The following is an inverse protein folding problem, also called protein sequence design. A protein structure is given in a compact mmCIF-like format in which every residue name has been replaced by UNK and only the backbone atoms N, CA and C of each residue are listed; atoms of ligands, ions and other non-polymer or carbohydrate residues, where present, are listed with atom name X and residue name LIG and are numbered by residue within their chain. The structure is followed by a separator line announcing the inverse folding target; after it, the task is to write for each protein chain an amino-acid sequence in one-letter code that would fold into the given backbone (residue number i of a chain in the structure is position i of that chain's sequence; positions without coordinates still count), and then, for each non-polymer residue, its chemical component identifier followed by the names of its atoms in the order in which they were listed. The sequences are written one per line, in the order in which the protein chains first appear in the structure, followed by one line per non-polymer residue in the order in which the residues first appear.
data_IF_497848889678
#
_entry.id   IF_497848889678
#
_cell.length_a   1.000
_cell.length_b   1.000
_cell.length_c   1.000
_cell.angle_alpha   90.00
_cell.angle_beta   90.00
_cell.angle_gamma   90.00
#
_symmetry.space_group_name_H-M   'P 1'
#
loop_
_entity.id
_entity.type
_entity.pdbx_description
1 polymer ?
#
# COMPACT_ATOMS: atom_id res chain seq x y z
N UNK A 1 10.47 -23.45 10.77
CA UNK A 1 9.90 -24.77 10.40
C UNK A 1 8.51 -23.85 9.45
N UNK A 2 8.65 -23.87 7.96
CA UNK A 2 7.67 -23.80 7.24
C UNK A 2 6.34 -24.67 7.62
N UNK A 3 5.29 -24.05 7.79
CA UNK A 3 3.95 -24.30 8.45
C UNK A 3 3.03 -24.60 6.83
N UNK A 4 2.19 -25.57 7.22
CA UNK A 4 1.40 -25.80 5.92
C UNK A 4 0.42 -24.72 4.86
N UNK A 5 0.23 -23.64 6.36
CA UNK A 5 -0.59 -22.31 5.64
C UNK A 5 0.52 -21.65 4.82
N UNK A 6 2.24 -21.81 4.56
CA UNK A 6 3.46 -20.90 3.65
C UNK A 6 2.93 -21.30 1.83
N UNK A 7 2.31 -22.34 2.10
CA UNK A 7 1.94 -23.01 1.10
C UNK A 7 1.36 -22.02 -0.39
N UNK A 8 0.46 -21.27 0.01
CA UNK A 8 0.02 -20.22 -1.23
C UNK A 8 -0.09 -18.99 -0.65
N UNK A 9 0.85 -18.40 0.30
CA UNK A 9 1.13 -17.14 0.28
C UNK A 9 2.29 -16.19 -0.69
N UNK A 10 2.36 -15.10 -1.01
CA UNK A 10 3.35 -14.66 -1.96
C UNK A 10 4.30 -14.46 -0.65
N UNK A 11 5.62 -13.85 -1.57
CA UNK A 11 6.79 -13.75 -0.49
C UNK A 11 6.54 -12.16 -0.12
N UNK A 12 5.29 -11.73 -0.65
CA UNK A 12 5.00 -10.08 0.22
C UNK A 12 4.50 -10.54 1.30
N UNK A 13 3.23 -11.69 0.95
CA UNK A 13 2.22 -11.32 2.44
C UNK A 13 3.65 -12.55 3.54
N UNK A 14 4.10 -13.41 3.39
CA UNK A 14 4.96 -13.83 4.83
C UNK A 14 5.55 -12.80 5.00
N UNK A 15 6.15 -12.12 4.49
CA UNK A 15 6.89 -10.56 4.68
C UNK A 15 5.80 -9.76 5.71
N UNK A 16 5.11 -9.27 5.39
CA UNK A 16 3.80 -8.24 6.23
C UNK A 16 3.69 -9.43 7.23
N UNK A 17 3.05 -10.74 7.31
CA UNK A 17 2.92 -11.45 8.50
C UNK A 17 4.29 -11.72 9.11
N UNK A 18 5.39 -11.43 8.92
CA UNK A 18 5.98 -11.64 10.15
C UNK A 18 6.30 -10.16 10.48
N UNK A 19 6.29 -9.37 10.26
CA UNK A 19 6.38 -7.93 10.59
C UNK A 19 5.21 -7.67 11.50
N UNK A 20 3.99 -8.15 11.34
CA UNK A 20 2.77 -8.07 12.24
C UNK A 20 3.33 -8.97 13.37
N UNK A 21 3.76 -10.40 13.49
CA UNK A 21 4.07 -11.25 14.53
C UNK A 21 5.24 -10.51 15.39
N UNK A 22 5.68 -9.96 14.61
CA UNK A 22 7.04 -8.94 15.35
C UNK A 22 6.62 -7.64 15.95
N UNK A 23 5.54 -7.26 15.82
CA UNK A 23 5.09 -5.79 15.96
C UNK A 23 5.80 -4.45 15.07
N UNK A 24 6.49 -5.23 14.35
CA UNK A 24 7.20 -3.89 13.26
C UNK A 24 6.04 -3.67 12.30
N UNK A 25 5.28 -4.34 11.93
CA UNK A 25 4.66 -4.03 10.84
C UNK A 25 4.85 -2.69 10.57
N UNK A 26 3.58 -1.69 11.39
CA UNK A 26 3.47 -0.01 11.09
C UNK A 26 4.83 0.67 10.89
N UNK A 27 6.02 0.32 11.90
CA UNK A 27 6.84 0.55 11.75
C UNK A 27 7.90 0.64 10.10
N UNK A 28 7.58 -0.68 9.96
CA UNK A 28 8.41 -0.55 8.63
C UNK A 28 7.33 0.07 7.42
N UNK A 29 6.39 0.06 7.19
CA UNK A 29 5.69 0.92 6.63
C UNK A 29 5.40 2.33 6.53
N UNK A 30 5.95 2.75 7.77
CA UNK A 30 6.21 4.07 8.07
C UNK A 30 7.48 4.38 7.46
N UNK A 31 8.37 3.67 7.62
CA UNK A 31 9.77 3.80 7.16
C UNK A 31 9.87 3.84 5.48
N UNK A 32 8.65 3.02 4.91
CA UNK A 32 8.60 3.05 3.89
C UNK A 32 7.79 4.31 3.05
N UNK A 33 6.49 4.71 3.65
CA UNK A 33 5.45 5.52 3.60
C UNK A 33 5.90 6.88 2.84
N UNK A 34 7.03 7.71 3.55
CA UNK A 34 7.93 8.64 2.92
C UNK A 34 8.14 8.67 1.33
N UNK A 35 8.59 7.63 1.09
CA UNK A 35 8.75 7.35 -0.84
C UNK A 35 7.34 7.56 -1.37
N UNK A 36 6.36 7.39 -0.98
CA UNK A 36 5.03 6.99 -1.50
C UNK A 36 4.29 7.71 -1.58
N UNK A 37 3.58 8.12 -0.60
CA UNK A 37 2.71 8.57 0.29
C UNK A 37 2.48 9.72 -0.36
N UNK A 38 3.27 10.85 -0.87
CA UNK A 38 3.51 12.53 -1.64
C UNK A 38 2.57 11.55 -3.05
N UNK A 39 3.19 10.90 -3.64
CA UNK A 39 1.96 10.47 -4.70
C UNK A 39 0.71 10.49 -4.73
N UNK A 40 0.66 9.81 -3.89
CA UNK A 40 -0.87 9.49 -3.63
C UNK A 40 -1.53 10.52 -2.73
N UNK A 41 -0.91 11.65 -2.09
CA UNK A 41 -1.57 13.11 -1.41
C UNK A 41 -1.64 13.81 -2.56
N UNK A 42 -0.73 14.39 -3.45
CA UNK A 42 -0.78 14.49 -4.77
C UNK A 42 -2.24 14.22 -5.64
N UNK A 43 -2.31 12.94 -6.25
CA UNK A 43 -3.13 12.63 -6.35
C UNK A 43 -5.09 12.40 -5.77
N UNK A 44 -4.47 12.81 -4.38
CA UNK A 44 -6.11 13.09 -3.89
C UNK A 44 -6.25 14.96 -3.49
N UNK A 45 -5.01 15.40 -3.91
CA UNK A 45 -5.71 17.23 -3.89
C UNK A 45 -6.27 17.56 -5.59
N UNK A 46 -5.95 16.61 -6.44
CA UNK A 46 -6.44 16.74 -8.22
C UNK A 46 -8.38 17.12 -8.11
N UNK A 47 -8.94 17.61 -8.89
CA UNK A 47 -9.95 17.86 -8.35
C UNK A 47 -11.09 16.39 -9.35
N UNK A 48 -10.00 16.00 -9.73
CA UNK A 48 -11.16 14.05 -9.80
C UNK A 48 -9.64 13.28 -9.24
N UNK A 49 -9.61 13.32 -8.32
CA UNK A 49 -8.83 11.74 -7.77
C UNK A 49 -8.54 10.85 -8.32
N UNK A 50 -7.91 10.32 -9.05
CA UNK A 50 -7.56 8.94 -9.35
C UNK A 50 -8.15 7.76 -8.66
N UNK A 51 -8.01 6.99 -8.99
CA UNK A 51 -7.96 5.29 -8.19
C UNK A 51 -6.56 5.20 -7.59
N UNK A 52 -6.25 5.16 -6.38
CA UNK A 52 -5.56 4.92 -5.96
C UNK A 52 -4.31 3.44 -6.49
N UNK A 53 -4.94 2.56 -6.75
CA UNK A 53 -4.46 1.20 -7.60
C UNK A 53 -3.46 1.98 -9.09
N UNK A 54 -4.05 2.72 -9.48
CA UNK A 54 -3.41 3.65 -10.77
C UNK A 54 -1.79 4.03 -10.39
N UNK A 55 -2.31 5.03 -9.18
CA UNK A 55 -0.70 5.31 -8.44
C UNK A 55 0.29 4.24 -8.06
N UNK A 56 0.00 3.29 -7.24
CA UNK A 56 0.01 1.94 -7.08
C UNK A 56 1.40 1.12 -8.08
N UNK A 57 0.47 1.29 -9.48
CA UNK A 57 0.62 0.46 -10.94
C UNK A 57 1.84 1.25 -11.15
N UNK A 58 1.61 2.62 -11.15
CA UNK A 58 2.74 3.64 -11.99
C UNK A 58 3.95 3.39 -11.00
N UNK A 59 3.94 3.25 -9.89
CA UNK A 59 5.51 3.17 -8.97
C UNK A 59 5.53 2.25 -9.10
N UNK A 60 4.72 0.97 -8.86
CA UNK A 60 5.57 -0.63 -9.35
C UNK A 60 6.07 -0.86 -10.83
N UNK A 61 5.29 -0.31 -11.93
CA UNK A 61 6.11 -0.47 -13.47
C UNK A 61 7.36 0.59 -13.50
N UNK A 62 7.63 1.71 -12.98
CA UNK A 62 8.37 2.87 -12.76
C UNK A 62 9.44 2.12 -12.04
N UNK A 63 9.53 1.91 -10.96
CA UNK A 63 10.12 0.95 -9.85
C UNK A 63 10.75 -0.13 -9.49
N UNK A 64 11.91 -0.62 -9.41
CA UNK A 64 12.28 -1.69 -9.13
C UNK A 64 12.51 -1.69 -7.56
N UNK A 65 10.66 -1.74 -6.99
CA UNK A 65 11.07 -1.97 -5.74
C UNK A 65 10.97 -3.48 -4.88
N UNK A 66 12.07 -3.26 -3.42
CA UNK A 66 11.98 -4.64 -3.14
C UNK A 66 10.49 -5.28 -2.21
N UNK A 67 10.68 -6.29 -1.63
CA UNK A 67 9.47 -6.97 -1.02
C UNK A 67 8.49 -5.85 0.18
N UNK A 68 9.68 -5.18 0.78
CA UNK A 68 9.25 -4.61 1.74
C UNK A 68 8.78 -3.10 1.40
N UNK A 69 9.07 -2.62 0.12
CA UNK A 69 8.72 -1.78 -0.59
C UNK A 69 6.84 -1.70 -0.99
N UNK A 70 6.93 -2.95 -1.42
CA UNK A 70 5.60 -3.34 -2.29
C UNK A 70 5.16 -3.80 -0.57
N UNK A 71 5.34 -4.31 -0.08
CA UNK A 71 4.05 -4.35 1.51
C UNK A 71 3.85 -3.37 1.74
N UNK A 72 4.44 -2.44 1.71
CA UNK A 72 4.34 -0.63 2.68
C UNK A 72 3.40 0.06 1.38
N UNK A 73 3.45 -0.18 -0.31
CA UNK A 73 3.10 0.59 -0.84
C UNK A 73 1.53 -0.39 -1.20
N UNK A 74 1.52 -1.63 -0.92
CA UNK A 74 -0.04 -1.64 -0.84
C UNK A 74 -0.83 -1.37 0.22
N UNK A 75 -0.43 -1.74 1.37
CA UNK A 75 -0.81 -0.60 3.08
C UNK A 75 -1.34 0.62 2.74
N UNK A 76 -0.52 1.38 2.16
CA UNK A 76 -0.49 2.48 1.81
C UNK A 76 -1.26 3.10 0.65
N UNK A 77 -2.13 1.90 -0.16
CA UNK A 77 -2.89 1.94 -1.17
C UNK A 77 -4.16 1.77 -0.91
N UNK A 78 -4.31 0.54 -0.27
CA UNK A 78 -5.68 0.36 1.02
C UNK A 78 -5.90 1.44 1.39
N UNK A 79 -5.23 2.34 2.27
CA UNK A 79 -5.45 3.02 3.31
C UNK A 79 -5.70 4.65 2.59
N UNK A 80 -5.31 4.78 1.37
CA UNK A 80 -5.90 5.56 0.10
C UNK A 80 -6.92 5.34 -0.47
N UNK A 81 -7.29 3.94 -0.82
CA UNK A 81 -8.64 3.54 -1.71
C UNK A 81 -9.69 3.90 -0.89
N UNK A 82 -10.04 3.59 0.63
CA UNK A 82 -10.39 4.18 1.65
C UNK A 82 -10.69 5.05 1.72
N UNK A 83 -10.15 6.40 1.52
CA UNK A 83 -10.38 7.60 1.29
C UNK A 83 -10.73 7.92 0.49
N UNK A 84 -10.08 7.81 -1.09
CA UNK A 84 -10.84 8.00 -2.19
C UNK A 84 -12.47 7.79 -2.30
N UNK A 85 -12.67 6.12 -1.69
CA UNK A 85 -14.44 5.99 -1.52
C UNK A 85 -15.15 6.80 -0.62
N UNK A 86 -14.42 7.20 0.64
CA UNK A 86 -15.17 8.52 1.13
C UNK A 86 -15.43 9.55 0.59
N UNK A 87 -14.41 10.31 -0.09
CA UNK A 87 -14.41 11.00 -1.39
C UNK A 87 -15.45 10.91 -2.10
N UNK A 88 -15.62 10.32 -2.97
CA UNK A 88 -15.99 9.75 -4.17
C UNK A 88 -17.43 10.18 -3.68
N UNK A 89 -18.36 9.07 -2.35
CA UNK A 89 -19.51 9.14 -1.71
C UNK A 89 -19.58 10.88 -1.48
N UNK A 90 -19.07 11.57 -0.74
CA UNK A 90 -19.29 12.94 -0.50
C UNK A 90 -19.22 13.88 -1.61
N UNK A 91 -18.73 13.55 -2.83
CA UNK A 91 -19.63 14.28 -3.89
C UNK A 91 -20.59 13.94 -4.70
N UNK A 92 -21.15 12.37 -4.69
CA UNK A 92 -21.51 12.22 -5.22
C UNK A 92 -22.90 12.58 -4.39
N UNK A 93 -23.37 13.72 -3.51
CA UNK A 93 -24.46 13.97 -2.45
C UNK A 93 -24.54 15.42 -2.93
#
# INVERSE_FOLDING_TARGET
MASLWDIGKSTEEKLADEWRENEQFERQVDRHRHKFQDRFEDNMQQEVPTHPYKIFREIVEANELSDEERVALEEIKEEFSGRWQELKQSHSN
#
